data_IF_625449759985
#
_entry.id   IF_625449759985
#
_cell.length_a   1.000
_cell.length_b   1.000
_cell.length_c   1.000
_cell.angle_alpha   90.00
_cell.angle_beta   90.00
_cell.angle_gamma   90.00
#
_symmetry.space_group_name_H-M   'P 1'
#
loop_
_entity.id
_entity.type
_entity.pdbx_description
1 polymer ?
#
# COMPACT_ATOMS: atom_id res chain seq x y z
N UNK A 1 -4.15 -23.11 -9.95
CA UNK A 1 -2.46 -23.42 -9.29
C UNK A 1 -2.49 -21.83 -8.84
N UNK A 2 -2.12 -21.69 -7.51
CA UNK A 2 -1.74 -20.49 -6.47
C UNK A 2 -0.66 -20.30 -7.22
N UNK A 3 -0.11 -19.15 -7.49
CA UNK A 3 1.49 -18.61 -7.81
C UNK A 3 2.24 -18.65 -6.71
N UNK A 4 3.27 -18.52 -6.87
CA UNK A 4 3.46 -18.42 -4.94
C UNK A 4 3.74 -16.55 -4.81
N UNK A 5 3.90 -16.12 -5.80
CA UNK A 5 3.90 -14.42 -5.85
C UNK A 5 2.65 -14.01 -5.27
N UNK A 6 1.40 -14.75 -6.00
CA UNK A 6 -0.15 -14.50 -5.04
C UNK A 6 0.17 -14.96 -3.85
N UNK A 7 -0.03 -15.89 -3.42
CA UNK A 7 0.53 -16.71 -1.86
C UNK A 7 1.33 -15.21 -1.38
N UNK A 8 1.96 -15.02 -1.80
CA UNK A 8 3.27 -13.43 -0.76
C UNK A 8 2.73 -12.43 -0.60
N UNK A 9 2.07 -11.85 -1.63
CA UNK A 9 1.24 -10.85 -1.71
C UNK A 9 0.02 -10.66 -0.42
N UNK A 10 -0.80 -12.05 -1.09
CA UNK A 10 -2.38 -12.25 -0.13
C UNK A 10 -1.47 -12.21 1.49
N UNK A 11 -0.08 -12.80 2.34
CA UNK A 11 0.27 -13.08 3.21
C UNK A 11 0.47 -11.98 3.71
N UNK A 12 0.32 -10.80 2.76
CA UNK A 12 1.36 -9.18 3.60
C UNK A 12 -0.12 -8.03 3.70
N UNK A 13 -1.41 -8.70 2.86
CA UNK A 13 -2.28 -7.81 2.64
C UNK A 13 -3.06 -7.87 4.60
N UNK A 14 -3.88 -6.90 4.92
CA UNK A 14 -4.24 -7.17 6.09
C UNK A 14 -3.15 -7.37 7.42
N UNK A 15 -2.20 -6.93 7.12
CA UNK A 15 -1.09 -6.76 8.58
C UNK A 15 -1.12 -5.81 9.10
N UNK A 16 -0.58 -5.94 10.35
CA UNK A 16 -0.41 -4.45 11.76
C UNK A 16 0.21 -3.50 11.18
N UNK A 17 1.08 -3.40 10.13
CA UNK A 17 1.88 -2.12 9.94
C UNK A 17 0.97 -1.54 9.34
N UNK A 18 1.13 -0.16 9.54
CA UNK A 18 -0.01 1.16 9.34
C UNK A 18 0.58 2.44 8.73
N UNK A 19 1.48 1.93 7.66
CA UNK A 19 2.83 2.68 7.01
C UNK A 19 1.89 3.06 5.62
N UNK A 20 1.08 3.87 5.43
CA UNK A 20 0.36 4.71 4.30
C UNK A 20 0.77 4.32 3.23
N UNK A 21 2.71 4.36 2.66
CA UNK A 21 3.61 3.96 1.95
C UNK A 21 3.39 2.19 1.60
N UNK A 22 3.43 1.45 2.68
CA UNK A 22 3.26 0.45 2.84
C UNK A 22 2.36 -0.41 2.20
N UNK A 23 1.55 -0.01 2.90
CA UNK A 23 -0.19 0.11 2.85
C UNK A 23 -0.70 -0.17 1.31
N UNK A 24 0.14 1.61 0.32
CA UNK A 24 -0.75 1.57 -1.04
C UNK A 24 0.35 0.70 -1.94
N UNK A 25 1.61 0.42 -1.51
CA UNK A 25 2.29 -0.80 -2.54
C UNK A 25 2.08 -2.45 -2.24
N UNK A 26 1.73 -3.11 -1.52
CA UNK A 26 0.91 -3.57 -1.22
C UNK A 26 -0.29 -3.58 -2.09
N UNK A 27 -1.31 -3.12 -2.06
CA UNK A 27 -2.23 -3.27 -3.17
C UNK A 27 -1.90 -2.26 -4.02
N UNK A 28 -1.04 -1.76 -4.88
CA UNK A 28 -0.91 -1.98 -6.06
C UNK A 28 0.04 -2.78 -6.36
N UNK A 29 0.65 -4.06 -6.15
CA UNK A 29 1.51 -5.12 -6.01
C UNK A 29 0.33 -5.96 -6.41
N UNK A 30 -0.83 -6.24 -5.77
CA UNK A 30 -1.79 -7.19 -5.55
C UNK A 30 -2.83 -7.03 -7.17
N UNK A 31 -3.28 -5.48 -7.43
CA UNK A 31 -3.55 -5.07 -8.50
C UNK A 31 -2.71 -5.83 -10.03
N UNK A 32 -1.35 -4.96 -10.04
CA UNK A 32 -0.69 -5.66 -11.19
C UNK A 32 -0.63 -6.72 -11.30
N UNK A 33 -1.21 -7.57 -10.51
CA UNK A 33 -1.30 -9.33 -10.58
C UNK A 33 -3.15 -10.01 -10.66
N UNK A 34 -3.76 -8.55 -11.01
CA UNK A 34 -5.04 -9.17 -10.61
C UNK A 34 -5.88 -9.76 -10.06
N UNK A 35 -5.27 -9.42 -8.38
CA UNK A 35 -6.03 -9.48 -7.45
C UNK A 35 -7.48 -8.38 -6.91
N UNK A 36 -8.66 -9.04 -6.96
CA UNK A 36 -9.57 -8.41 -7.24
C UNK A 36 -10.27 -7.95 -5.66
N UNK A 37 -11.04 -7.19 -4.80
CA UNK A 37 -11.86 -7.67 -3.64
C UNK A 37 -12.49 -9.16 -3.69
N UNK A 38 -12.96 -9.61 -4.61
CA UNK A 38 -13.83 -10.72 -4.89
C UNK A 38 -12.94 -11.56 -4.58
N UNK A 39 -11.62 -11.89 -5.25
CA UNK A 39 -10.74 -13.11 -5.03
C UNK A 39 -9.76 -13.45 -3.82
N UNK A 40 -9.95 -11.93 -3.11
CA UNK A 40 -8.88 -11.43 -2.36
C UNK A 40 -9.51 -10.47 -1.30
N UNK A 41 -10.54 -10.85 -0.22
CA UNK A 41 -11.28 -10.09 0.77
C UNK A 41 -10.16 -9.14 1.26
N UNK A 42 -8.82 -9.51 1.80
CA UNK A 42 -7.78 -8.53 2.78
C UNK A 42 -7.72 -7.85 2.01
N UNK A 43 -7.72 -7.08 0.53
CA UNK A 43 -7.61 -6.14 -0.10
C UNK A 43 -8.65 -4.85 0.66
N UNK A 44 -9.89 -5.07 1.29
CA UNK A 44 -11.13 -4.26 1.61
C UNK A 44 -10.79 -3.26 2.89
N UNK A 45 -9.79 -4.83 3.53
CA UNK A 45 -8.98 -3.97 4.91
C UNK A 45 -8.31 -3.31 4.20
N UNK A 46 -7.36 -3.53 3.64
CA UNK A 46 -6.18 -2.08 3.55
C UNK A 46 -6.53 -1.11 2.99
N UNK A 47 -7.54 -1.16 1.57
CA UNK A 47 -8.36 -0.45 1.51
C UNK A 47 -8.88 0.74 2.44
N UNK A 48 -9.76 0.61 3.18
CA UNK A 48 -10.04 0.95 4.22
C UNK A 48 -8.85 1.85 5.68
N UNK A 49 -8.00 0.84 5.70
CA UNK A 49 -7.35 1.35 5.99
C UNK A 49 -6.34 2.60 5.88
N UNK A 50 -5.94 2.19 4.45
CA UNK A 50 -5.06 3.20 3.66
C UNK A 50 -6.37 4.67 3.67
N UNK A 51 -7.54 4.76 3.39
CA UNK A 51 -8.55 6.07 3.36
C UNK A 51 -8.64 6.25 5.38
N UNK A 52 -8.35 5.59 6.14
CA UNK A 52 -8.26 5.99 7.45
C UNK A 52 -7.29 6.62 7.95
N UNK A 53 -5.93 6.58 6.90
CA UNK A 53 -4.67 7.26 7.13
C UNK A 53 -4.60 8.40 6.48
N UNK A 54 -5.44 8.65 5.45
CA UNK A 54 -5.60 10.39 5.13
C UNK A 54 -5.72 11.57 6.23
N UNK A 55 -5.19 12.65 5.45
CA UNK A 55 -4.96 13.70 6.47
C UNK A 55 -5.89 14.63 6.19
N UNK A 56 -6.43 15.51 6.65
CA UNK A 56 -6.93 16.38 7.06
C UNK A 56 -7.12 17.49 5.34
N UNK A 57 -5.36 17.71 5.31
CA UNK A 57 -5.40 18.30 3.45
C UNK A 57 -5.68 17.08 2.32
N UNK A 58 -6.22 16.12 2.96
CA UNK A 58 -6.28 14.71 1.83
C UNK A 58 -4.99 14.12 1.39
N UNK A 59 -4.30 14.38 2.27
CA UNK A 59 -2.32 13.86 1.68
C UNK A 59 -2.16 12.18 2.67
N UNK A 60 -1.36 11.60 3.00
CA UNK A 60 -1.07 10.71 3.82
C UNK A 60 0.67 11.03 3.96
N UNK A 61 0.87 10.67 4.97
CA UNK A 61 2.02 11.07 5.54
C UNK A 61 2.77 9.93 5.51
N UNK A 62 4.44 10.72 5.09
CA UNK A 62 5.73 9.83 4.25
C UNK A 62 5.89 8.89 5.14
N UNK A 63 5.86 7.33 4.25
CA UNK A 63 6.46 6.58 4.91
C UNK A 63 8.02 6.18 4.44
N UNK A 64 9.16 5.60 5.03
CA UNK A 64 10.49 5.50 4.94
C UNK A 64 10.61 5.12 3.19
N UNK A 65 11.15 5.03 2.20
CA UNK A 65 10.89 4.78 1.16
C UNK A 65 12.90 4.51 0.67
N UNK A 66 13.55 4.63 1.21
CA UNK A 66 14.84 4.75 0.84
C UNK A 66 15.69 4.76 1.80
N UNK A 67 16.76 3.40 2.53
CA UNK A 67 17.83 4.10 3.50
C UNK A 67 18.80 4.21 2.86
N UNK A 68 20.08 5.09 3.39
CA UNK A 68 21.25 5.46 2.89
C UNK A 68 21.86 4.37 3.79
N UNK A 69 22.50 3.36 3.41
CA UNK A 69 23.17 2.35 4.21
C UNK A 69 23.95 3.19 5.47
N UNK A 70 25.08 3.60 4.49
CA UNK A 70 26.49 4.35 4.92
C UNK A 70 26.29 5.21 6.24
N UNK A 71 25.01 5.96 6.55
CA UNK A 71 24.73 7.21 7.50
C UNK A 71 23.12 7.31 8.04
N UNK A 72 22.82 5.78 7.83
CA UNK A 72 21.53 5.78 8.67
C UNK A 72 20.71 6.68 8.71
N UNK A 73 20.61 7.10 7.49
CA UNK A 73 19.74 7.80 6.85
C UNK A 73 18.17 7.43 6.38
N UNK A 74 16.66 7.77 7.08
CA UNK A 74 16.10 7.42 6.01
C UNK A 74 15.77 8.47 4.87
N UNK A 75 15.02 8.60 4.12
CA UNK A 75 14.14 9.23 3.34
C UNK A 75 12.98 8.53 3.37
N UNK A 76 12.13 10.28 2.99
CA UNK A 76 10.54 9.75 3.05
C UNK A 76 10.21 10.97 1.97
N UNK A 77 9.14 11.08 1.84
CA UNK A 77 8.25 11.66 0.49
C UNK A 77 6.74 11.61 0.81
N UNK A 78 6.03 12.77 1.55
CA UNK A 78 4.77 12.97 1.52
C UNK A 78 3.84 12.67 0.23
N UNK A 79 4.97 13.39 -0.85
CA UNK A 79 4.10 13.41 -2.24
C UNK A 79 4.13 11.95 -3.30
N UNK A 80 4.98 11.89 -2.53
CA UNK A 80 5.36 10.04 -3.42
C UNK A 80 3.96 9.10 -3.14
N UNK A 81 4.15 9.52 -1.13
CA UNK A 81 3.43 8.30 -0.79
C UNK A 81 1.74 8.97 -1.00
N UNK A 82 0.86 9.96 -1.29
CA UNK A 82 -0.04 10.73 -1.50
C UNK A 82 -0.32 10.32 -2.74
N UNK A 83 0.63 10.20 -3.71
CA UNK A 83 0.32 9.78 -5.76
C UNK A 83 -0.21 7.99 -5.10
N UNK A 84 0.75 7.49 -4.84
CA UNK A 84 0.58 6.25 -4.49
C UNK A 84 -0.48 5.43 -3.59
N UNK A 85 -1.02 6.39 -3.29
CA UNK A 85 -1.95 6.03 -1.74
C UNK A 85 -3.68 6.55 -3.15
N UNK A 86 -3.59 7.45 -4.00
CA UNK A 86 -4.44 8.01 -4.92
C UNK A 86 -4.33 6.92 -5.70
N UNK A 87 -3.32 6.08 -6.41
CA UNK A 87 -3.33 5.64 -7.62
C UNK A 87 -3.87 4.29 -6.93
N UNK A 88 -3.78 3.69 -5.55
CA UNK A 88 -4.15 2.28 -4.96
C UNK A 88 -5.51 2.78 -4.87
N UNK A 89 -5.79 3.74 -4.69
CA UNK A 89 -7.66 3.84 -4.18
C UNK A 89 -8.24 3.87 -5.57
N UNK A 90 -7.68 4.52 -6.43
CA UNK A 90 -8.78 4.33 -7.78
C UNK A 90 -8.27 3.37 -8.35
N UNK A 91 -7.30 1.92 -8.43
CA UNK A 91 -7.10 1.02 -9.22
C UNK A 91 -8.36 0.30 -8.77
N UNK A 92 -8.81 0.25 -7.44
CA UNK A 92 -10.12 -0.69 -6.63
C UNK A 92 -11.09 -0.01 -6.56
N UNK A 93 -11.34 1.13 -6.91
CA UNK A 93 -12.71 1.52 -6.80
C UNK A 93 -13.35 2.31 -8.29
N UNK A 94 -12.61 1.56 -9.51
CA UNK A 94 -13.22 1.51 -10.87
C UNK A 94 -14.49 0.29 -11.19
#
# INVERSE_FOLDING_TARGET
MISVLWARIEERLANHETDPLVIALRLLAADAIGMTEKTTPRIAIDLEQLCMLQEADGSWNGGPFLKYGSHNISMSNRGLTTALAVNAIRAYRQ
#
